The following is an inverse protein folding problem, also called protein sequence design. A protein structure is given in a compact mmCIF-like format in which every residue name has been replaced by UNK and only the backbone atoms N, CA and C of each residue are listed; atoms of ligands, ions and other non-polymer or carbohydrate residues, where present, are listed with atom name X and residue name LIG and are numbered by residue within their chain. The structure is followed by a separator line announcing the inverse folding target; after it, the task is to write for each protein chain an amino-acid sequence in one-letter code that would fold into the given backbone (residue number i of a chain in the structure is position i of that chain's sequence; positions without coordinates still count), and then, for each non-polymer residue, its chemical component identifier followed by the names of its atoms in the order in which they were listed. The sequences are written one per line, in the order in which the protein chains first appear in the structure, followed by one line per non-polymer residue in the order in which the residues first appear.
data_IF_536703537536
#
_entry.id   IF_536703537536
#
_cell.length_a   1.000
_cell.length_b   1.000
_cell.length_c   1.000
_cell.angle_alpha   90.00
_cell.angle_beta   90.00
_cell.angle_gamma   90.00
#
_symmetry.space_group_name_H-M   'P 1'
#
loop_
_entity.id
_entity.type
_entity.pdbx_description
1 polymer ?
#
# COMPACT_ATOMS: atom_id res chain seq x y z
N UNK A 1 -7.48 22.42 -7.05
CA UNK A 1 -7.60 21.18 -6.39
C UNK A 1 -6.55 20.03 -6.89
N UNK A 2 -6.07 19.86 -5.87
CA UNK A 2 -4.80 18.84 -5.92
C UNK A 2 -5.00 17.29 -6.88
N UNK A 3 -4.52 16.91 -7.74
CA UNK A 3 -4.87 15.76 -8.51
C UNK A 3 -5.06 14.69 -7.67
N UNK A 4 -5.09 14.71 -6.10
CA UNK A 4 -5.44 14.06 -4.89
C UNK A 4 -6.25 13.91 -4.21
N UNK A 5 -6.98 14.88 -4.79
CA UNK A 5 -8.47 15.55 -4.41
C UNK A 5 -9.75 14.72 -5.21
N UNK A 6 -10.78 13.71 -4.49
CA UNK A 6 -11.91 13.62 -5.26
C UNK A 6 -12.47 14.92 -5.65
N UNK A 7 -13.05 15.04 -6.72
CA UNK A 7 -14.47 16.10 -6.70
C UNK A 7 -15.42 16.49 -5.89
N UNK A 8 -15.91 14.91 -5.99
CA UNK A 8 -17.27 14.62 -5.53
C UNK A 8 -17.10 13.48 -4.72
N UNK A 9 -18.45 13.00 -4.27
CA UNK A 9 -18.84 11.57 -3.73
C UNK A 9 -18.97 10.58 -4.62
N UNK A 10 -19.23 10.45 -5.83
CA UNK A 10 -19.68 9.55 -7.13
C UNK A 10 -17.70 9.54 -7.89
N UNK A 11 -17.22 10.69 -7.57
CA UNK A 11 -15.58 10.33 -8.32
C UNK A 11 -15.19 9.08 -7.30
N UNK A 12 -15.55 9.42 -5.74
CA UNK A 12 -14.57 8.35 -4.64
C UNK A 12 -15.23 7.36 -5.49
N UNK A 13 -16.42 6.73 -4.96
CA UNK A 13 -17.17 5.60 -5.69
C UNK A 13 -16.33 4.96 -6.43
N UNK A 14 -16.44 5.56 -7.82
CA UNK A 14 -15.90 5.04 -8.98
C UNK A 14 -14.75 4.49 -9.07
N UNK A 15 -13.77 5.28 -8.20
CA UNK A 15 -12.27 5.33 -8.62
C UNK A 15 -11.98 4.10 -7.38
N UNK A 16 -13.03 3.89 -6.32
CA UNK A 16 -13.06 2.78 -5.38
C UNK A 16 -12.85 1.77 -6.05
N UNK A 17 -14.04 1.48 -6.99
CA UNK A 17 -14.78 0.28 -7.29
C UNK A 17 -13.41 0.06 -8.43
N UNK A 18 -13.37 0.82 -9.72
CA UNK A 18 -12.25 0.44 -10.05
C UNK A 18 -10.82 0.03 -9.76
N UNK A 19 -10.57 0.57 -8.44
CA UNK A 19 -9.13 0.03 -7.90
C UNK A 19 -9.59 -1.23 -6.98
N UNK A 20 -10.60 -1.79 -6.98
CA UNK A 20 -11.33 -2.73 -6.35
C UNK A 20 -11.05 -4.27 -7.07
N UNK A 21 -11.77 -3.75 -8.11
CA UNK A 21 -11.40 -5.00 -9.50
C UNK A 21 -10.07 -5.36 -10.44
N UNK A 22 -9.91 -3.54 -10.33
CA UNK A 22 -8.37 -4.13 -11.24
C UNK A 22 -7.21 -4.73 -9.48
N UNK A 23 -7.61 -4.43 -8.74
CA UNK A 23 -7.02 -5.57 -7.51
C UNK A 23 -7.25 -6.92 -8.07
N UNK A 24 -8.45 -7.36 -7.68
CA UNK A 24 -8.53 -8.89 -8.13
C UNK A 24 -8.08 -9.40 -9.15
N UNK A 25 -7.45 -8.41 -10.11
CA UNK A 25 -6.54 -9.24 -11.09
C UNK A 25 -5.54 -9.41 -11.19
N UNK A 26 -4.42 -8.78 -10.22
CA UNK A 26 -3.22 -8.91 -10.06
C UNK A 26 -2.77 -10.46 -9.32
N UNK A 27 -3.22 -10.96 -8.59
CA UNK A 27 -2.85 -12.14 -7.76
C UNK A 27 -1.33 -11.91 -7.48
N UNK A 28 -0.79 -12.44 -8.39
CA UNK A 28 0.85 -12.30 -7.54
C UNK A 28 1.55 -11.40 -8.37
N UNK A 29 2.61 -10.97 -7.97
CA UNK A 29 3.39 -10.38 -9.09
C UNK A 29 5.39 -10.78 -8.12
N UNK A 30 6.01 -10.88 -9.50
CA UNK A 30 7.67 -10.89 -8.92
C UNK A 30 8.29 -9.85 -9.20
N UNK A 31 8.79 -9.78 -7.46
CA UNK A 31 10.14 -8.83 -7.15
C UNK A 31 11.24 -9.07 -7.43
N UNK A 32 12.27 -9.05 -8.21
CA UNK A 32 13.75 -8.69 -8.45
C UNK A 32 14.06 -8.54 -6.93
N UNK A 33 14.18 -7.64 -6.43
CA UNK A 33 15.07 -7.51 -5.20
C UNK A 33 15.00 -8.03 -3.89
N UNK A 34 13.23 -8.84 -4.07
CA UNK A 34 13.28 -10.10 -2.92
C UNK A 34 13.23 -11.10 -3.59
N UNK A 35 13.28 -11.58 -4.70
CA UNK A 35 13.47 -12.84 -5.83
C UNK A 35 12.55 -14.07 -5.05
N UNK A 36 11.21 -13.21 -5.33
CA UNK A 36 9.83 -13.80 -4.38
C UNK A 36 9.24 -13.07 -4.79
N UNK A 37 7.83 -13.85 -5.52
CA UNK A 37 6.33 -13.58 -6.02
C UNK A 37 5.55 -12.76 -4.58
N UNK A 38 5.51 -11.87 -4.50
CA UNK A 38 4.21 -10.65 -3.63
C UNK A 38 2.68 -10.69 -4.01
N UNK A 39 1.89 -11.29 -2.90
CA UNK A 39 1.03 -11.74 -2.95
C UNK A 39 0.32 -10.42 -3.05
N UNK A 40 -1.36 -9.97 -3.84
CA UNK A 40 -1.49 -8.74 -3.74
C UNK A 40 -3.36 -9.61 -3.01
N UNK A 41 -3.31 -9.93 -1.82
CA UNK A 41 -4.51 -10.64 -0.90
C UNK A 41 -5.24 -9.68 -0.32
N UNK A 42 -6.34 -10.03 -0.24
CA UNK A 42 -7.83 -9.16 1.26
C UNK A 42 -7.15 -8.73 1.86
N UNK A 43 -5.68 -9.26 2.82
CA UNK A 43 -5.13 -8.31 3.76
C UNK A 43 -4.93 -6.28 3.36
N UNK A 44 -4.00 -7.05 2.21
CA UNK A 44 -3.33 -5.65 1.47
C UNK A 44 -4.72 -4.43 1.15
N UNK A 45 -5.36 -5.05 0.08
CA UNK A 45 -6.69 -4.38 -0.19
C UNK A 45 -7.64 -3.75 1.47
N UNK A 46 -7.91 -4.57 2.48
CA UNK A 46 -8.39 -3.69 3.05
C UNK A 46 -7.46 -2.80 4.44
N UNK A 47 -5.95 -2.69 4.54
CA UNK A 47 -5.14 -1.92 4.77
C UNK A 47 -5.61 -0.78 3.71
N UNK A 48 -5.65 -0.78 2.70
CA UNK A 48 -5.73 0.72 2.07
C UNK A 48 -6.98 1.43 2.42
N UNK A 49 -7.28 0.70 2.91
CA UNK A 49 -9.51 1.34 3.30
C UNK A 49 -9.15 1.61 5.54
N UNK A 50 -8.34 0.60 5.53
CA UNK A 50 -8.70 1.09 7.05
C UNK A 50 -7.15 0.82 7.35
N UNK A 51 -6.64 2.04 8.91
CA UNK A 51 -5.96 1.71 9.65
C UNK A 51 -4.97 0.80 10.18
N UNK A 52 -6.75 -0.04 10.85
CA UNK A 52 -6.37 -0.67 11.98
C UNK A 52 -7.69 -1.77 11.88
N UNK A 53 -7.83 -2.95 12.64
CA UNK A 53 -9.08 -3.21 13.03
C UNK A 53 -10.28 -1.98 13.31
N UNK A 54 -11.26 -1.90 12.60
CA UNK A 54 -12.48 -1.09 13.83
C UNK A 54 -12.07 0.39 13.02
N UNK A 55 -10.88 0.81 12.54
CA UNK A 55 -10.63 2.00 12.16
C UNK A 55 -10.28 2.62 10.41
N UNK A 56 -11.47 2.71 10.08
CA UNK A 56 -11.26 3.47 8.35
C UNK A 56 -10.59 4.45 8.43
N UNK A 57 -9.59 4.91 7.35
CA UNK A 57 -9.11 5.66 7.05
C UNK A 57 -9.63 6.91 6.56
N UNK A 58 -9.35 8.15 6.81
CA UNK A 58 -10.79 9.25 6.16
C UNK A 58 -10.22 8.93 4.40
N UNK A 59 -11.51 9.41 3.70
CA UNK A 59 -11.68 9.77 2.64
C UNK A 59 -10.73 9.97 1.40
N UNK A 60 -9.85 10.65 1.94
CA UNK A 60 -8.59 11.52 1.14
C UNK A 60 -7.42 10.67 1.12
N UNK A 61 -7.24 10.12 1.96
CA UNK A 61 -6.29 9.12 2.63
C UNK A 61 -6.72 7.82 1.63
N UNK A 62 -8.44 7.50 1.53
CA UNK A 62 -8.33 5.99 0.80
C UNK A 62 -8.45 6.52 -0.75
N UNK A 63 -9.09 7.81 -1.34
CA UNK A 63 -8.71 8.15 -2.67
C UNK A 63 -7.15 7.89 -2.91
N UNK A 64 -6.33 9.09 -2.60
CA UNK A 64 -4.91 8.51 -2.86
C UNK A 64 -4.67 7.32 -3.02
N UNK A 65 -4.31 6.58 -2.24
CA UNK A 65 -4.21 5.07 -1.86
C UNK A 65 -4.49 4.71 -3.36
N UNK A 66 -6.07 4.03 -3.40
CA UNK A 66 -6.71 3.50 -4.33
C UNK A 66 -6.17 4.00 -5.96
N UNK A 67 -6.42 5.59 -6.30
CA UNK A 67 -5.79 6.14 -6.81
C UNK A 67 -4.14 5.93 -7.67
N UNK A 68 -3.43 5.41 -6.47
CA UNK A 68 -2.28 5.00 -6.76
C UNK A 68 -1.87 3.56 -7.13
N UNK A 69 -3.30 2.78 -6.66
CA UNK A 69 -2.91 1.09 -6.75
C UNK A 69 -2.38 0.58 -7.72
N UNK A 70 -3.02 1.02 -8.88
CA UNK A 70 -2.57 0.84 -10.56
C UNK A 70 -0.56 0.56 -10.58
N UNK A 71 0.18 1.58 -10.11
CA UNK A 71 1.41 1.51 -10.02
C UNK A 71 2.48 0.57 -9.33
N UNK A 72 1.45 -0.03 -7.92
CA UNK A 72 2.04 -1.02 -7.13
C UNK A 72 2.92 -2.14 -7.92
N UNK A 73 2.33 -2.61 -8.66
CA UNK A 73 3.01 -3.81 -9.40
C UNK A 73 3.77 -3.64 -10.39
N UNK A 74 3.59 -2.41 -11.01
CA UNK A 74 5.07 -1.84 -11.64
C UNK A 74 6.22 -1.74 -10.65
N UNK A 75 6.21 -1.01 -9.70
CA UNK A 75 6.61 -0.62 -8.91
C UNK A 75 7.72 -1.65 -8.27
N UNK A 76 6.88 -3.20 -8.05
CA UNK A 76 7.44 -4.36 -7.61
C UNK A 76 8.32 -4.95 -8.37
N UNK A 77 7.62 -5.24 -9.56
CA UNK A 77 8.19 -5.79 -10.63
C UNK A 77 9.61 -5.00 -11.32
N UNK A 78 9.69 -3.70 -11.25
CA UNK A 78 10.96 -3.08 -11.44
C UNK A 78 11.77 -2.92 -10.76
N UNK A 79 11.59 -3.33 -9.35
CA UNK A 79 12.80 -2.83 -8.15
C UNK A 79 13.55 -3.66 -7.52
N UNK A 80 14.88 -3.23 -8.03
CA UNK A 80 16.14 -4.25 -7.94
C UNK A 80 17.00 -3.51 -6.45
N UNK A 81 16.27 -2.77 -5.91
CA UNK A 81 16.86 -1.72 -4.78
C UNK A 81 15.25 -1.92 -3.65
N UNK A 82 15.90 -1.43 -2.39
CA UNK A 82 15.25 -1.43 -1.20
C UNK A 82 15.46 -0.41 -0.57
N UNK A 83 14.84 0.68 -0.10
CA UNK A 83 15.01 1.84 0.47
C UNK A 83 14.89 1.72 2.12
N UNK A 84 14.04 0.72 2.55
CA UNK A 84 13.56 0.46 3.99
C UNK A 84 13.81 -0.85 4.30
N UNK A 85 13.61 -1.63 5.69
CA UNK A 85 13.26 -2.71 6.44
C UNK A 85 13.22 -2.06 7.84
N UNK A 86 12.11 -2.81 8.30
CA UNK A 86 11.33 -2.36 9.16
C UNK A 86 11.01 -3.45 9.98
N UNK A 87 11.20 -4.11 11.45
CA UNK A 87 11.32 -5.22 12.18
C UNK A 87 10.25 -4.60 13.50
N UNK A 88 9.12 -5.60 13.38
CA UNK A 88 8.47 -5.38 14.50
C UNK A 88 7.57 -6.55 15.22
N UNK A 89 6.66 -6.60 16.65
CA UNK A 89 6.44 -7.69 17.11
C UNK A 89 5.03 -7.30 16.66
N UNK A 90 3.79 -7.74 16.33
CA UNK A 90 2.40 -7.97 16.37
C UNK A 90 1.50 -9.09 16.72
N UNK A 91 0.57 -8.89 17.48
CA UNK A 91 -0.47 -10.05 17.59
C UNK A 91 -0.78 -10.13 16.38
N UNK A 92 -1.16 -11.53 15.80
CA UNK A 92 -1.84 -12.25 14.55
C UNK A 92 -2.84 -13.00 15.21
N UNK A 93 -4.11 -13.01 14.24
CA UNK A 93 -4.99 -13.67 14.73
C UNK A 93 -4.52 -15.42 13.88
N UNK A 94 -4.45 -16.60 14.44
CA UNK A 94 -4.82 -17.90 13.72
C UNK A 94 -5.28 -18.72 14.12
N UNK A 95 -6.47 -19.41 13.52
CA UNK A 95 -6.96 -20.92 13.88
C UNK A 95 -5.54 -21.59 14.45
N UNK A 96 -6.02 -21.87 15.79
CA UNK A 96 -5.18 -23.35 16.00
C UNK A 96 -5.59 -24.66 15.49
N UNK A 97 -5.34 -25.62 15.43
CA UNK A 97 -5.33 -27.16 14.64
C UNK A 97 -6.88 -27.97 14.61
N UNK A 98 -7.25 -28.37 13.84
CA UNK A 98 -8.38 -29.12 13.37
C UNK A 98 -9.44 -29.43 14.81
N UNK A 99 -8.98 -29.53 15.30
CA UNK A 99 -9.56 -30.37 16.79
C UNK A 99 -10.37 -29.15 17.67
N UNK A 100 -9.75 -27.96 17.92
CA UNK A 100 -10.58 -27.11 18.06
C UNK A 100 -10.32 -25.54 18.21
N UNK A 101 -11.20 -25.19 17.03
CA UNK A 101 -11.44 -24.28 16.36
C UNK A 101 -11.97 -22.78 16.87
N UNK A 102 -10.54 -22.38 17.55
CA UNK A 102 -10.70 -21.51 18.36
C UNK A 102 -9.57 -20.66 17.76
N UNK A 103 -9.87 -19.07 17.52
CA UNK A 103 -9.10 -18.16 16.91
C UNK A 103 -8.34 -17.81 18.22
N UNK A 104 -6.80 -17.68 17.86
CA UNK A 104 -5.81 -16.91 18.81
C UNK A 104 -4.47 -15.87 18.58
N UNK A 105 -4.75 -14.97 19.69
CA UNK A 105 -3.78 -13.81 18.88
C UNK A 105 -2.71 -14.00 19.68
N UNK A 106 -1.78 -14.88 18.70
CA UNK A 106 -0.55 -15.24 18.62
C UNK A 106 0.67 -14.10 18.13
N UNK A 107 2.01 -12.91 19.35
CA UNK A 107 2.54 -12.31 19.03
C UNK A 107 3.90 -12.61 17.69
N UNK A 108 4.10 -12.33 16.71
CA UNK A 108 4.81 -12.91 15.59
C UNK A 108 5.59 -11.57 15.35
N UNK A 109 7.09 -12.22 14.79
CA UNK A 109 7.93 -11.16 14.17
C UNK A 109 7.05 -11.15 12.84
N UNK A 110 6.97 -9.49 12.63
CA UNK A 110 6.88 -8.77 11.20
C UNK A 110 7.76 -8.48 10.73
N UNK A 111 8.57 -8.35 9.67
CA UNK A 111 8.82 -7.56 8.48
C UNK A 111 8.42 -6.42 7.84
N UNK A 112 8.67 -5.24 7.34
CA UNK A 112 8.05 -4.72 6.31
C UNK A 112 9.08 -4.06 5.39
N UNK A 113 9.07 -4.38 4.19
CA UNK A 113 10.11 -3.42 3.09
C UNK A 113 9.43 -2.59 2.35
N UNK A 114 10.24 -1.46 2.57
CA UNK A 114 9.71 -0.52 1.23
C UNK A 114 10.74 0.19 0.41
N UNK A 115 9.61 -0.11 -0.95
CA UNK A 115 9.92 0.15 -2.13
C UNK A 115 9.65 2.09 -2.16
N UNK A 116 10.44 2.38 -2.67
CA UNK A 116 10.30 4.20 -3.26
C UNK A 116 10.37 4.19 -4.83
N UNK A 117 9.95 4.71 -5.87
CA UNK A 117 9.69 4.65 -6.98
C UNK A 117 9.11 6.11 -7.38
N UNK A 118 9.68 6.69 -8.66
CA UNK A 118 9.14 7.93 -9.19
C UNK A 118 8.78 7.31 -10.52
N UNK A 119 6.95 7.40 -10.61
CA UNK A 119 6.80 6.60 -12.03
C UNK A 119 5.73 7.94 -12.65
N UNK A 120 5.57 7.98 -13.33
CA UNK A 120 4.23 9.50 -13.91
C UNK A 120 4.70 10.42 -13.30
N UNK A 121 5.78 10.72 -13.17
CA UNK A 121 6.13 12.09 -12.19
C UNK A 121 5.33 12.23 -10.70
N UNK A 122 5.21 11.05 -10.25
CA UNK A 122 4.66 10.53 -9.29
C UNK A 122 5.55 9.84 -8.15
N UNK A 123 5.90 10.46 -7.28
CA UNK A 123 7.42 9.94 -6.03
C UNK A 123 6.02 9.10 -5.32
N UNK A 124 6.15 7.57 -5.12
CA UNK A 124 5.64 6.68 -4.45
C UNK A 124 6.17 5.99 -3.33
N UNK A 125 5.70 5.61 -2.08
CA UNK A 125 6.14 4.20 -1.62
C UNK A 125 5.21 2.88 -1.72
N UNK A 126 5.98 1.77 -1.92
CA UNK A 126 5.19 0.63 -1.99
C UNK A 126 5.70 -0.09 -0.48
N UNK A 127 4.61 -0.56 0.29
CA UNK A 127 5.08 -1.58 1.60
C UNK A 127 4.82 -2.82 1.03
N UNK A 128 5.91 -3.82 1.60
CA UNK A 128 5.25 -5.50 1.46
C UNK A 128 5.70 -5.66 3.06
N UNK A 129 4.30 -6.64 3.20
CA UNK A 129 4.65 -6.98 5.06
C UNK A 129 5.23 -8.62 4.72
N UNK A 130 5.56 -8.63 5.47
CA UNK A 130 5.97 -10.53 5.69
C UNK A 130 5.86 -10.56 7.37
N UNK A 131 4.94 -11.78 7.62
CA UNK A 131 4.96 -12.21 8.65
C UNK A 131 5.67 -13.57 8.45
N UNK A 132 7.13 -13.32 9.80
CA UNK A 132 7.69 -14.92 9.66
C UNK A 132 7.02 -16.05 9.47
N UNK A 133 7.60 -16.41 8.63
CA UNK A 133 7.18 -18.08 8.06
C UNK A 133 5.97 -18.06 7.43
N UNK A 134 5.38 -16.71 6.53
CA UNK A 134 4.64 -16.69 5.93
C UNK A 134 4.87 -16.01 4.87
N UNK A 135 3.73 -15.90 3.88
CA UNK A 135 3.98 -15.36 2.53
C UNK A 135 4.10 -13.94 2.33
N UNK A 136 5.07 -13.31 1.69
CA UNK A 136 5.35 -11.83 1.37
C UNK A 136 4.26 -11.05 0.91
N UNK A 137 3.65 -10.03 1.20
CA UNK A 137 2.48 -9.33 0.46
C UNK A 137 2.00 -8.38 0.40
N UNK A 138 1.77 -7.17 -0.34
CA UNK A 138 1.16 -6.24 -0.82
C UNK A 138 0.51 -5.95 0.68
N UNK A 139 1.10 -4.28 1.18
CA UNK A 139 0.04 -3.99 2.30
C UNK A 139 -0.31 -2.43 2.34
N UNK A 140 0.70 -1.63 1.31
CA UNK A 140 0.38 -0.54 1.15
C UNK A 140 0.66 0.13 -0.34
N UNK A 141 0.48 1.19 -0.56
CA UNK A 141 0.66 2.59 -1.73
C UNK A 141 0.60 3.89 -0.99
N UNK A 142 1.73 4.45 -1.29
CA UNK A 142 1.68 5.74 -0.08
C UNK A 142 2.22 6.40 -1.14
N UNK A 143 1.50 7.93 -1.56
CA UNK A 143 2.33 9.20 -2.18
C UNK A 143 3.30 9.64 -1.22
N UNK A 144 4.25 9.91 -1.74
CA UNK A 144 5.34 10.74 -0.31
C UNK A 144 5.14 12.21 -0.77
N UNK A 145 4.47 12.34 -0.36
CA UNK A 145 4.60 14.01 0.42
C UNK A 145 5.31 14.70 0.33
N UNK A 146 5.49 16.09 -0.65
CA UNK A 146 6.38 17.05 -0.03
C UNK A 146 4.87 18.44 0.74
N UNK A 147 6.07 19.38 1.30
CA UNK A 147 4.88 20.41 1.94
C UNK A 147 5.18 21.97 1.01
N UNK A 148 4.01 22.86 0.38
CA UNK A 148 3.95 23.91 0.02
C UNK A 148 4.91 24.23 0.95
N UNK A 149 5.83 25.55 0.84
CA UNK A 149 6.91 26.37 1.67
C UNK A 149 6.05 27.45 1.67
N UNK A 150 5.02 27.82 1.11
CA UNK A 150 4.60 29.04 0.74
C UNK A 150 2.88 29.10 1.24
N UNK A 151 1.77 27.60 0.93
CA UNK A 151 0.63 27.58 1.15
C UNK A 151 1.04 26.51 2.68
N UNK A 152 1.92 25.89 2.89
CA UNK A 152 1.71 24.88 4.23
C UNK A 152 0.65 23.78 3.58
N UNK A 153 0.15 23.44 2.48
CA UNK A 153 -0.15 22.33 2.00
C UNK A 153 0.90 21.54 1.66
N UNK A 154 -0.15 19.55 1.88
CA UNK A 154 0.72 18.70 0.91
C UNK A 154 0.30 19.01 -0.81
N UNK A 155 1.78 18.82 -0.90
CA UNK A 155 1.91 18.71 -2.33
C UNK A 155 2.53 17.01 -3.06
N UNK A 156 2.19 17.00 -3.85
CA UNK A 156 2.61 15.52 -4.11
C UNK A 156 4.16 15.83 -5.10
N UNK A 157 5.57 15.27 -4.89
CA UNK A 157 6.70 15.66 -5.87
C UNK A 157 6.22 15.19 -6.75
N UNK A 158 6.27 16.18 -8.33
CA UNK A 158 5.67 15.67 -9.16
C UNK A 158 5.28 17.36 -9.90
N UNK A 159 4.24 18.29 -8.69
CA UNK A 159 3.29 19.43 -9.51
C UNK A 159 4.44 20.59 -9.67
N UNK A 160 6.10 20.69 -9.37
CA UNK A 160 6.55 21.88 -9.99
C UNK A 160 8.19 21.10 -10.14
N UNK A 161 7.82 20.66 -11.63
CA UNK A 161 9.22 20.61 -12.36
C UNK A 161 9.47 21.25 -13.25
N UNK A 162 9.12 22.82 -12.88
CA UNK A 162 9.18 24.24 -14.15
C UNK A 162 10.65 23.60 -14.74
N UNK A 163 11.18 23.31 -15.53
CA UNK A 163 11.93 23.03 -16.56
C UNK A 163 12.91 24.71 -16.50
N UNK A 164 13.73 25.08 -16.04
CA UNK A 164 14.45 25.97 -16.38
C UNK A 164 15.20 25.83 -17.39
#
# INVERSE_FOLDING_TARGET
MGKFNFKNEQDFIETKEKAEEFYKTIGKVKCPYLKRRIAFNARGLRHLKFKSDQQARIKIDQYSRLKLLHLAPQVLEKSHTLQGIWHTKQFEEQKTNKTNDRWRHIMKDIVFYEFIAVLDNIRLKVIVKEVIGGEKHFWSVIPCWGINKTTGKRILHGDNVEYN
#
